data_IF_503308884739
#
_entry.id   IF_503308884739
#
_cell.length_a   1.000
_cell.length_b   1.000
_cell.length_c   1.000
_cell.angle_alpha   90.00
_cell.angle_beta   90.00
_cell.angle_gamma   90.00
#
_symmetry.space_group_name_H-M   'P 1'
#
loop_
_entity.id
_entity.type
_entity.pdbx_description
1 polymer ?
#
# COMPACT_ATOMS: atom_id res chain seq x y z
N UNK A 1 -45.36 3.83 17.09
CA UNK A 1 -45.88 4.36 15.63
C UNK A 1 -44.27 4.57 15.25
N UNK A 2 -43.24 4.42 14.64
CA UNK A 2 -42.48 4.78 14.22
C UNK A 2 -42.27 5.55 13.15
N UNK A 3 -41.63 6.39 12.21
CA UNK A 3 -42.58 7.18 11.24
C UNK A 3 -41.60 7.11 9.91
N UNK A 4 -42.49 6.21 8.93
CA UNK A 4 -42.15 5.39 7.67
C UNK A 4 -41.74 6.86 6.71
N UNK A 5 -40.35 7.38 7.38
CA UNK A 5 -40.25 8.79 5.87
C UNK A 5 -40.07 8.00 5.16
N UNK A 6 -40.81 7.33 3.99
CA UNK A 6 -40.16 7.24 2.17
C UNK A 6 -38.59 7.81 2.34
N UNK A 7 -37.99 7.12 2.39
CA UNK A 7 -36.43 8.12 1.75
C UNK A 7 -36.53 8.28 0.45
N UNK A 8 -36.01 9.79 0.43
CA UNK A 8 -35.82 10.25 -1.04
C UNK A 8 -35.38 10.00 -1.88
N UNK A 9 -35.77 8.88 -3.08
CA UNK A 9 -34.98 8.76 -4.60
C UNK A 9 -34.67 9.70 -4.94
N UNK A 10 -33.26 10.06 -5.75
CA UNK A 10 -33.07 11.30 -6.49
C UNK A 10 -31.65 10.32 -7.31
N UNK A 11 -31.96 11.28 -8.93
CA UNK A 11 -31.34 10.52 -9.78
C UNK A 11 -30.10 10.93 -9.62
N UNK A 12 -28.92 9.95 -9.73
CA UNK A 12 -27.45 10.63 -10.53
C UNK A 12 -27.37 11.73 -11.46
N UNK A 13 -26.76 12.99 -11.18
CA UNK A 13 -26.38 14.09 -12.12
C UNK A 13 -25.56 13.68 -12.67
N UNK A 14 -25.61 13.89 -14.07
CA UNK A 14 -24.41 13.93 -15.33
C UNK A 14 -24.28 12.80 -15.99
N UNK A 15 -24.11 12.80 -17.38
CA UNK A 15 -23.38 11.43 -17.96
C UNK A 15 -22.39 10.84 -17.20
N UNK A 16 -22.22 9.41 -18.11
CA UNK A 16 -23.53 8.68 -18.63
C UNK A 16 -25.02 8.52 -17.99
N UNK A 17 -25.00 9.08 -16.73
CA UNK A 17 -25.91 7.95 -15.79
C UNK A 17 -27.21 8.65 -15.83
N UNK A 18 -27.29 9.80 -16.72
CA UNK A 18 -28.24 10.48 -17.00
C UNK A 18 -29.08 10.09 -18.18
N UNK A 19 -28.45 9.80 -18.97
CA UNK A 19 -28.87 9.35 -20.58
C UNK A 19 -30.36 8.80 -20.54
N UNK A 20 -31.40 9.42 -21.41
CA UNK A 20 -33.16 8.97 -21.47
C UNK A 20 -33.14 7.75 -22.33
N UNK A 21 -31.52 7.09 -23.25
CA UNK A 21 -32.12 5.63 -23.87
C UNK A 21 -31.81 4.29 -23.15
N UNK A 22 -31.29 4.67 -22.36
CA UNK A 22 -31.09 3.70 -20.94
C UNK A 22 -31.59 3.04 -20.80
N UNK A 23 -31.56 1.43 -20.89
CA UNK A 23 -32.70 0.55 -20.64
C UNK A 23 -33.12 -0.14 -19.22
N UNK A 24 -32.15 0.30 -18.27
CA UNK A 24 -32.43 -0.13 -16.62
C UNK A 24 -31.87 0.71 -16.02
N UNK A 25 -32.52 0.91 -14.76
CA UNK A 25 -32.24 1.72 -13.68
C UNK A 25 -31.38 0.87 -12.18
N UNK A 26 -30.16 1.22 -12.01
CA UNK A 26 -29.45 0.57 -10.75
C UNK A 26 -29.66 1.28 -9.75
N UNK A 27 -30.09 1.10 -8.83
CA UNK A 27 -30.20 2.19 -7.34
C UNK A 27 -29.14 1.55 -6.14
N UNK A 28 -28.51 2.81 -5.82
CA UNK A 28 -27.85 2.27 -4.86
C UNK A 28 -28.59 2.59 -3.27
N UNK A 29 -27.53 1.73 -2.67
CA UNK A 29 -28.35 1.91 -0.90
C UNK A 29 -29.34 2.80 -0.23
N UNK A 30 -28.70 4.42 -1.00
CA UNK A 30 -28.99 5.42 -0.93
C UNK A 30 -29.74 6.31 -1.43
N UNK A 31 -30.43 5.16 -2.36
CA UNK A 31 -31.27 5.59 -3.08
C UNK A 31 -31.05 6.41 -4.13
N UNK A 32 -30.13 6.53 -5.17
CA UNK A 32 -29.29 7.44 -5.89
C UNK A 32 -29.51 6.58 -7.00
N UNK A 33 -30.96 6.72 -8.13
CA UNK A 33 -30.68 5.83 -9.31
C UNK A 33 -29.92 6.79 -10.39
N UNK A 34 -28.92 5.35 -10.96
CA UNK A 34 -28.26 5.22 -12.04
C UNK A 34 -29.06 4.86 -13.39
N UNK A 35 -29.37 5.67 -14.37
CA UNK A 35 -29.58 5.07 -15.95
C UNK A 35 -28.63 4.69 -16.98
N UNK A 36 -28.75 3.39 -16.97
CA UNK A 36 -27.85 2.54 -17.77
C UNK A 36 -27.92 1.66 -18.59
N UNK A 37 -26.91 1.44 -19.37
CA UNK A 37 -27.37 0.21 -20.66
C UNK A 37 -26.36 -1.15 -19.70
N UNK A 38 -27.68 -1.95 -20.43
CA UNK A 38 -27.43 -3.51 -19.43
C UNK A 38 -26.13 -4.01 -20.69
N UNK A 39 -26.06 -3.41 -21.71
CA UNK A 39 -25.07 -3.85 -22.87
C UNK A 39 -23.08 -3.99 -22.05
N UNK A 40 -23.09 -2.40 -21.73
CA UNK A 40 -22.05 -2.67 -21.61
C UNK A 40 -21.81 -3.37 -20.01
N UNK A 41 -22.59 -3.68 -18.84
CA UNK A 41 -22.87 -3.92 -17.57
C UNK A 41 -22.87 -5.61 -17.65
N UNK A 42 -23.28 -5.91 -19.27
CA UNK A 42 -23.22 -7.59 -19.42
C UNK A 42 -22.05 -7.96 -20.04
N UNK A 43 -21.19 -7.00 -20.52
CA UNK A 43 -19.60 -7.72 -21.15
C UNK A 43 -18.84 -7.29 -20.02
N UNK A 44 -18.80 -6.42 -18.77
CA UNK A 44 -17.78 -6.55 -17.76
C UNK A 44 -18.27 -7.47 -16.71
N UNK A 45 -19.47 -7.55 -16.68
CA UNK A 45 -19.77 -8.33 -15.31
C UNK A 45 -20.56 -9.57 -15.83
N UNK A 46 -20.77 -10.98 -15.57
CA UNK A 46 -21.73 -12.13 -15.66
C UNK A 46 -22.06 -12.01 -15.00
N UNK A 47 -22.07 -11.63 -13.43
CA UNK A 47 -23.22 -11.56 -12.20
C UNK A 47 -24.69 -10.29 -12.62
N UNK A 48 -23.85 -9.38 -13.72
CA UNK A 48 -25.22 -8.46 -13.95
C UNK A 48 -25.63 -9.09 -15.14
N UNK A 49 -24.79 -9.62 -15.91
CA UNK A 49 -25.46 -10.65 -17.39
C UNK A 49 -26.58 -11.40 -16.60
N UNK A 50 -26.07 -12.43 -15.65
CA UNK A 50 -27.27 -12.73 -15.49
C UNK A 50 -28.97 -12.56 -14.89
N UNK A 51 -28.04 -11.38 -14.05
CA UNK A 51 -28.95 -10.61 -13.01
C UNK A 51 -30.39 -10.25 -13.98
N UNK A 52 -29.37 -9.65 -15.21
CA UNK A 52 -30.51 -9.00 -16.30
C UNK A 52 -31.01 -10.09 -16.66
N UNK A 53 -30.95 -11.73 -16.95
CA UNK A 53 -31.00 -12.72 -17.75
C UNK A 53 -32.50 -13.20 -16.43
N UNK A 54 -32.59 -13.44 -15.68
CA UNK A 54 -33.31 -13.88 -14.55
C UNK A 54 -34.67 -13.22 -14.95
N UNK A 55 -36.03 -13.66 -15.23
CA UNK A 55 -37.09 -13.36 -15.44
C UNK A 55 -37.60 -12.65 -14.09
N UNK A 56 -37.72 -11.31 -13.84
CA UNK A 56 -38.44 -11.10 -12.47
C UNK A 56 -39.72 -11.55 -12.13
N UNK A 57 -39.93 -13.17 -11.41
CA UNK A 57 -40.45 -13.87 -11.20
C UNK A 57 -41.31 -12.92 -9.89
N UNK A 58 -41.97 -11.88 -9.86
CA UNK A 58 -43.04 -11.86 -8.63
C UNK A 58 -43.41 -12.85 -7.51
N UNK A 59 -42.65 -12.65 -6.20
CA UNK A 59 -43.03 -13.21 -5.36
C UNK A 59 -42.26 -11.95 -4.15
N UNK A 60 -42.69 -11.19 -4.06
CA UNK A 60 -42.51 -10.33 -2.48
C UNK A 60 -42.79 -8.86 -3.16
N UNK A 61 -43.18 -7.60 -2.44
CA UNK A 61 -43.78 -6.52 -2.73
C UNK A 61 -42.70 -5.64 -3.40
N UNK A 62 -41.80 -5.81 -4.05
CA UNK A 62 -40.41 -4.75 -4.71
C UNK A 62 -40.01 -5.24 -5.98
N UNK A 63 -40.62 -6.59 -6.27
CA UNK A 63 -40.19 -6.97 -7.74
C UNK A 63 -40.19 -6.65 -8.95
N UNK A 64 -41.24 -5.63 -9.24
CA UNK A 64 -41.91 -4.96 -9.78
C UNK A 64 -41.61 -3.60 -10.25
N UNK A 65 -40.59 -2.55 -9.45
CA UNK A 65 -40.09 -1.61 -9.15
C UNK A 65 -39.66 -1.11 -10.80
N UNK A 66 -40.80 -0.32 -11.70
CA UNK A 66 -40.50 0.19 -12.68
C UNK A 66 -40.68 1.94 -12.52
N UNK A 67 -39.42 2.50 -13.23
CA UNK A 67 -39.87 3.93 -12.88
C UNK A 67 -39.15 4.84 -14.39
N UNK A 68 -40.21 5.16 -14.71
CA UNK A 68 -40.28 6.38 -16.17
C UNK A 68 -40.05 4.91 -17.48
N UNK A 69 -40.93 3.65 -17.25
CA UNK A 69 -40.73 2.69 -18.24
C UNK A 69 -39.48 1.43 -18.34
N UNK A 70 -38.67 1.55 -17.39
CA UNK A 70 -37.66 0.81 -17.17
C UNK A 70 -37.43 0.21 -15.57
N UNK A 71 -36.88 -1.32 -15.73
CA UNK A 71 -36.85 -2.04 -14.53
C UNK A 71 -35.91 -1.26 -13.59
N UNK A 72 -36.12 -1.21 -12.56
CA UNK A 72 -34.98 -0.80 -11.06
C UNK A 72 -34.52 -2.32 -10.72
N UNK A 73 -33.13 -2.37 -10.39
CA UNK A 73 -32.79 -3.18 -9.58
C UNK A 73 -31.68 -2.35 -9.00
N UNK A 74 -32.14 -2.91 -7.12
CA UNK A 74 -31.64 -2.45 -5.95
C UNK A 74 -30.58 -3.19 -5.55
N UNK A 75 -29.53 -2.27 -5.41
CA UNK A 75 -28.18 -2.83 -4.83
C UNK A 75 -28.04 -2.29 -3.76
N UNK A 76 -26.71 -3.05 -3.29
CA UNK A 76 -26.32 -2.66 -1.63
C UNK A 76 -25.51 -1.32 -1.45
N UNK A 77 -24.39 -1.42 -2.66
CA UNK A 77 -23.69 -0.31 -2.83
C UNK A 77 -23.85 0.89 -2.67
N UNK A 78 -23.32 1.97 -1.61
CA UNK A 78 -23.91 3.25 -1.82
C UNK A 78 -23.31 4.09 -3.14
N UNK A 79 -23.81 5.40 -3.60
CA UNK A 79 -23.98 6.09 -4.65
C UNK A 79 -22.85 5.85 -4.93
N UNK A 80 -21.81 6.24 -3.77
CA UNK A 80 -19.92 6.58 -4.26
C UNK A 80 -19.23 5.82 -4.64
N UNK A 81 -19.84 4.14 -4.21
CA UNK A 81 -18.99 2.97 -4.75
C UNK A 81 -19.78 2.27 -6.19
N UNK A 82 -20.84 2.45 -6.04
CA UNK A 82 -21.85 2.13 -6.90
C UNK A 82 -21.39 3.22 -8.52
N UNK A 83 -21.39 4.26 -8.66
CA UNK A 83 -20.78 5.03 -9.65
C UNK A 83 -19.85 5.27 -10.23
N UNK A 84 -18.33 4.75 -9.49
CA UNK A 84 -16.94 4.57 -9.83
C UNK A 84 -16.85 2.62 -10.27
N UNK A 85 -17.95 2.13 -9.53
CA UNK A 85 -18.08 0.91 -10.56
C UNK A 85 -18.66 0.98 -12.28
N UNK A 86 -19.84 1.84 -12.03
CA UNK A 86 -20.51 1.71 -13.09
C UNK A 86 -19.72 2.70 -14.25
N UNK A 87 -18.71 3.47 -13.68
CA UNK A 87 -18.60 4.35 -14.96
C UNK A 87 -17.02 3.61 -15.27
N UNK A 88 -16.38 2.45 -14.55
CA UNK A 88 -15.51 1.61 -14.90
C UNK A 88 -15.80 0.62 -15.87
N UNK A 89 -16.75 0.13 -15.72
CA UNK A 89 -18.04 -0.66 -16.93
C UNK A 89 -18.08 0.02 -18.00
N UNK A 90 -18.17 1.27 -18.09
CA UNK A 90 -18.70 2.01 -19.89
C UNK A 90 -17.58 2.50 -20.25
N UNK A 91 -17.04 2.82 -21.82
CA UNK A 91 -16.01 3.69 -22.31
C UNK A 91 -15.23 4.68 -21.89
N UNK A 92 -14.16 4.51 -21.72
CA UNK A 92 -12.99 5.58 -21.24
C UNK A 92 -13.26 7.10 -21.76
N UNK A 93 -13.82 6.50 -22.95
CA UNK A 93 -13.97 8.11 -23.68
C UNK A 93 -15.14 8.59 -23.35
N UNK A 94 -16.11 7.97 -22.34
CA UNK A 94 -16.97 8.88 -22.30
C UNK A 94 -17.06 9.25 -20.67
N UNK A 95 -16.46 8.22 -19.99
CA UNK A 95 -16.40 8.47 -18.34
C UNK A 95 -15.49 9.29 -17.81
N UNK A 96 -14.34 9.30 -18.79
CA UNK A 96 -12.83 10.00 -18.32
C UNK A 96 -12.42 8.83 -17.33
N UNK A 97 -11.17 8.89 -16.89
CA UNK A 97 -10.10 8.35 -15.92
C UNK A 97 -10.80 8.86 -14.30
N UNK A 98 -10.83 7.73 -13.53
CA UNK A 98 -11.47 7.34 -12.46
C UNK A 98 -10.76 8.30 -11.18
N UNK A 99 -11.11 9.59 -10.66
CA UNK A 99 -10.35 9.55 -9.33
C UNK A 99 -10.22 8.79 -8.49
N UNK A 100 -9.27 8.71 -8.13
CA UNK A 100 -9.39 7.81 -7.27
C UNK A 100 -8.81 8.40 -5.51
N UNK A 101 -9.88 8.42 -5.14
CA UNK A 101 -9.78 9.26 -3.91
C UNK A 101 -9.15 8.42 -2.66
N UNK A 102 -9.68 8.62 -1.02
CA UNK A 102 -8.81 7.92 -0.20
C UNK A 102 -8.93 6.66 -0.44
N UNK A 103 -8.03 5.34 0.65
CA UNK A 103 -8.10 4.09 0.81
C UNK A 103 -9.76 3.54 0.85
N UNK A 104 -10.40 3.97 1.71
CA UNK A 104 -11.60 3.74 1.65
C UNK A 104 -12.53 3.16 0.70
N UNK A 105 -12.26 4.02 -0.37
CA UNK A 105 -13.30 4.71 -1.79
C UNK A 105 -12.65 3.29 -2.47
N UNK A 106 -11.23 2.94 -2.45
CA UNK A 106 -10.53 2.03 -3.11
C UNK A 106 -11.00 0.72 -2.86
N UNK A 107 -11.14 0.85 -1.32
CA UNK A 107 -11.28 -0.46 -1.19
C UNK A 107 -13.39 -1.27 -1.45
N UNK A 108 -13.75 0.09 -1.05
CA UNK A 108 -15.17 -0.11 -1.59
C UNK A 108 -15.23 -0.60 -3.12
N UNK A 109 -14.72 -0.10 -3.78
CA UNK A 109 -14.87 -0.41 -5.34
C UNK A 109 -14.05 -1.45 -5.42
N UNK A 110 -13.04 -1.88 -4.74
CA UNK A 110 -13.05 -3.04 -5.01
C UNK A 110 -13.54 -4.78 -4.80
N UNK A 111 -14.20 -4.19 -3.10
CA UNK A 111 -15.48 -5.11 -3.13
C UNK A 111 -16.48 -5.42 -3.77
N UNK A 112 -17.10 -4.50 -4.20
CA UNK A 112 -18.09 -4.35 -5.30
C UNK A 112 -17.38 -4.58 -6.64
N UNK A 113 -16.19 -4.44 -7.32
CA UNK A 113 -15.33 -5.45 -8.63
C UNK A 113 -15.40 -7.20 -8.56
N UNK A 114 -15.20 -7.03 -6.86
CA UNK A 114 -15.03 -9.09 -6.68
C UNK A 114 -16.64 -9.67 -6.57
N UNK A 115 -17.76 -8.87 -5.60
CA UNK A 115 -19.12 -8.94 -6.07
C UNK A 115 -19.47 -9.32 -7.06
N UNK A 116 -19.40 -8.17 -8.15
CA UNK A 116 -20.37 -8.51 -9.27
C UNK A 116 -18.83 -9.01 -10.64
N UNK A 117 -18.25 -9.62 -10.17
CA UNK A 117 -17.08 -10.24 -10.91
C UNK A 117 -16.69 -9.58 -11.95
N UNK A 118 -16.28 -8.05 -11.64
CA UNK A 118 -15.78 -7.14 -12.74
C UNK A 118 -14.43 -7.31 -12.83
N UNK A 119 -13.27 -8.52 -13.41
CA UNK A 119 -12.65 -9.11 -13.11
C UNK A 119 -11.34 -7.69 -13.70
N UNK A 120 -11.91 -7.01 -14.93
CA UNK A 120 -10.77 -6.04 -15.11
C UNK A 120 -10.80 -4.69 -14.57
N UNK A 121 -11.71 -4.16 -13.86
CA UNK A 121 -11.77 -3.33 -12.60
C UNK A 121 -10.95 -4.23 -11.78
N UNK A 122 -11.08 -5.12 -11.23
CA UNK A 122 -10.78 -5.80 -9.80
C UNK A 122 -9.17 -5.89 -9.96
N UNK A 123 -8.58 -6.26 -10.83
CA UNK A 123 -7.11 -6.11 -11.94
C UNK A 123 -6.63 -5.00 -11.53
N UNK A 124 -7.39 -4.09 -12.20
CA UNK A 124 -6.54 -2.20 -12.26
C UNK A 124 -6.49 -1.68 -10.54
N UNK A 125 -7.75 -2.47 -9.91
CA UNK A 125 -7.63 -1.38 -8.72
C UNK A 125 -6.77 -2.33 -7.51
N UNK A 126 -6.32 -3.55 -8.10
CA UNK A 126 -4.88 -3.86 -7.26
C UNK A 126 -3.91 -3.41 -7.55
N UNK A 127 -3.74 -2.94 -8.68
CA UNK A 127 -2.83 -1.71 -9.19
C UNK A 127 -2.65 -0.40 -8.02
N UNK A 128 -3.73 0.00 -8.36
CA UNK A 128 -4.23 1.60 -7.17
C UNK A 128 -3.67 0.89 -5.98
N UNK A 129 -4.36 -0.32 -4.90
CA UNK A 129 -4.20 -0.10 -3.82
C UNK A 129 -2.69 0.20 -3.53
N UNK A 130 -1.88 -0.57 -4.27
CA UNK A 130 -0.03 -1.28 -4.09
C UNK A 130 0.11 0.76 -4.55
N UNK A 131 -0.56 1.67 -4.30
CA UNK A 131 -0.06 2.85 -5.08
C UNK A 131 0.70 3.23 -4.30
N UNK A 132 2.26 4.08 -4.49
CA UNK A 132 3.01 4.88 -3.48
C UNK A 132 2.62 5.60 -2.17
N UNK A 133 1.57 6.47 -2.26
CA UNK A 133 0.58 6.85 -1.64
C UNK A 133 0.24 6.22 -0.72
N UNK A 134 -0.55 5.09 -0.95
CA UNK A 134 -1.26 4.58 0.01
C UNK A 134 -0.32 3.48 1.10
N UNK A 135 1.06 2.96 -0.03
CA UNK A 135 1.69 2.39 1.24
C UNK A 135 2.06 3.31 1.99
N UNK A 136 2.70 4.80 1.36
CA UNK A 136 3.35 5.91 2.37
C UNK A 136 2.44 6.29 3.31
N UNK A 137 1.11 5.95 3.64
CA UNK A 137 0.13 6.87 4.52
C UNK A 137 -0.42 5.59 5.38
N UNK A 138 -1.18 4.38 5.00
CA UNK A 138 -1.63 3.45 5.25
C UNK A 138 -1.22 1.90 4.95
N UNK A 139 0.13 1.44 5.12
CA UNK A 139 0.77 0.19 4.63
C UNK A 139 0.43 -1.16 5.84
N UNK A 140 -0.27 -1.03 6.01
CA UNK A 140 -1.22 -2.16 7.35
C UNK A 140 -2.09 -1.99 7.28
N UNK A 141 -3.16 -1.37 6.36
CA UNK A 141 -4.30 -1.37 6.01
C UNK A 141 -4.66 -1.60 4.63
N UNK A 142 -3.42 -1.39 4.19
CA UNK A 142 -3.65 -1.97 2.24
C UNK A 142 -2.96 -3.66 2.74
N UNK A 143 -2.28 -3.94 3.99
CA UNK A 143 -1.97 -5.59 3.73
C UNK A 143 -2.74 -6.29 4.45
N UNK A 144 -3.90 -5.71 5.19
CA UNK A 144 -5.36 -5.92 5.50
C UNK A 144 -6.10 -6.99 4.57
N UNK A 145 -6.44 -5.47 3.73
CA UNK A 145 -6.96 -5.69 2.39
C UNK A 145 -6.76 -6.81 2.06
N UNK A 146 -5.46 -6.37 1.31
CA UNK A 146 -4.70 -7.83 1.02
C UNK A 146 -5.02 -9.11 0.88
N UNK A 147 -4.80 -9.35 2.49
CA UNK A 147 -5.12 -10.59 3.37
C UNK A 147 -6.74 -10.95 3.16
N UNK A 148 -7.44 -10.03 3.30
CA UNK A 148 -8.93 -10.40 2.74
C UNK A 148 -9.31 -10.71 1.58
N UNK A 149 -8.58 -10.20 0.45
CA UNK A 149 -8.92 -11.16 -0.71
C UNK A 149 -7.90 -11.70 -1.30
N UNK A 150 -6.55 -12.13 -0.61
CA UNK A 150 -6.17 -13.29 -0.72
C UNK A 150 -4.94 -12.97 -1.89
N UNK A 151 -4.70 -11.39 -1.74
CA UNK A 151 -4.27 -10.78 -2.96
C UNK A 151 -2.43 -11.40 -2.72
N UNK A 152 -1.56 -11.83 -2.53
CA UNK A 152 -0.29 -12.94 -2.19
C UNK A 152 0.57 -11.84 -2.68
N UNK A 153 0.92 -10.98 -3.57
CA UNK A 153 1.64 -10.04 -4.57
C UNK A 153 1.72 -8.59 -3.63
N UNK A 154 0.36 -8.28 -3.34
CA UNK A 154 -0.22 -7.07 -3.10
C UNK A 154 0.14 -7.07 -1.50
N UNK A 155 -0.03 -8.09 -1.02
CA UNK A 155 0.47 -8.52 0.74
C UNK A 155 1.90 -8.59 0.70
N UNK A 156 2.92 -8.96 0.23
CA UNK A 156 3.71 -8.72 0.14
C UNK A 156 4.52 -7.25 -0.28
N UNK A 157 4.34 -6.37 -1.16
CA UNK A 157 4.35 -5.61 -1.31
C UNK A 157 4.41 -4.32 -0.11
N UNK A 158 2.73 -4.70 0.63
CA UNK A 158 2.47 -3.90 1.54
C UNK A 158 3.16 -4.29 3.09
N UNK A 159 3.40 -5.62 3.18
CA UNK A 159 4.47 -5.82 4.18
C UNK A 159 5.81 -5.49 4.00
N UNK A 160 6.49 -4.81 3.00
CA UNK A 160 7.39 -4.44 2.71
C UNK A 160 7.41 -2.94 3.49
N UNK A 161 6.61 -2.27 2.69
CA UNK A 161 6.04 -0.82 3.47
C UNK A 161 5.47 -0.51 4.78
N UNK A 162 5.40 -1.89 5.20
CA UNK A 162 5.01 -1.94 6.93
C UNK A 162 6.36 -1.00 7.49
N UNK A 163 7.59 -1.86 6.75
CA UNK A 163 8.94 -1.49 7.49
C UNK A 163 9.80 -0.10 7.72
N UNK A 164 8.99 0.96 6.95
CA UNK A 164 9.36 2.43 6.97
C UNK A 164 8.96 2.43 8.34
N UNK A 165 7.53 1.97 8.95
CA UNK A 165 6.79 2.88 9.52
C UNK A 165 6.71 1.43 11.12
N UNK A 166 6.10 2.53 12.28
CA UNK A 166 6.16 1.79 13.44
C UNK A 166 4.61 1.08 13.40
N UNK A 167 4.56 0.29 13.06
CA UNK A 167 2.95 -0.94 13.09
C UNK A 167 2.14 -0.43 13.61
N UNK A 168 2.38 -0.35 15.35
CA UNK A 168 1.27 -0.18 16.26
C UNK A 168 1.02 1.53 16.67
N UNK A 169 1.48 2.57 15.47
CA UNK A 169 1.03 4.14 15.81
C UNK A 169 0.67 4.20 14.41
N UNK A 170 0.07 3.49 13.20
CA UNK A 170 -0.19 3.64 12.39
C UNK A 170 -1.64 4.05 12.75
N UNK A 171 -2.50 5.01 11.74
CA UNK A 171 -4.01 5.20 11.88
C UNK A 171 -4.74 3.63 11.92
N UNK A 172 -5.74 4.11 12.68
CA UNK A 172 -6.70 2.56 13.15
C UNK A 172 -7.88 2.50 11.62
N UNK A 173 -7.91 1.45 10.49
CA UNK A 173 -8.90 1.70 9.96
C UNK A 173 -9.46 0.36 9.85
N UNK A 174 -10.97 0.01 9.67
CA UNK A 174 -11.95 -1.05 10.01
C UNK A 174 -11.50 -2.16 9.13
N UNK A 175 -10.30 -1.91 8.26
CA UNK A 175 -9.69 -3.23 7.06
C UNK A 175 -9.01 -3.94 8.25
N UNK A 176 -8.25 -3.26 8.92
CA UNK A 176 -7.81 -3.73 10.50
C UNK A 176 -8.43 -5.56 10.43
N UNK A 177 -10.16 -5.34 11.02
CA UNK A 177 -10.88 -6.46 11.03
C UNK A 177 -11.16 -7.19 10.29
N UNK A 178 -10.28 -7.37 9.20
CA UNK A 178 -9.93 -8.69 8.15
C UNK A 178 -8.60 -9.57 8.46
N UNK A 179 -8.20 -9.15 9.44
CA UNK A 179 -7.27 -9.60 9.54
C UNK A 179 -6.87 -10.55 10.78
N UNK A 180 -7.23 -11.72 11.06
CA UNK A 180 -6.28 -12.82 11.97
C UNK A 180 -5.79 -12.23 12.70
N UNK A 181 -5.39 -12.69 14.08
CA UNK A 181 -4.30 -11.95 15.07
C UNK A 181 -3.02 -13.28 14.41
N UNK A 182 -2.85 -14.41 13.93
CA UNK A 182 -2.36 -15.09 12.67
C UNK A 182 -2.04 -14.57 11.82
N UNK A 183 -2.81 -13.77 11.45
CA UNK A 183 -1.71 -13.21 9.92
C UNK A 183 -0.84 -11.71 10.30
N UNK A 184 -1.69 -11.11 11.46
CA UNK A 184 -0.46 -9.81 12.24
C UNK A 184 0.34 -10.29 12.78
N UNK A 185 0.22 -11.63 13.84
CA UNK A 185 1.55 -12.23 14.22
C UNK A 185 2.54 -12.51 13.46
N UNK A 186 2.16 -12.98 12.21
CA UNK A 186 3.40 -13.42 10.92
C UNK A 186 4.16 -12.39 10.30
N UNK A 187 3.13 -11.34 10.17
CA UNK A 187 4.09 -9.74 9.63
C UNK A 187 4.82 -9.18 11.02
N UNK A 188 4.54 -9.25 12.35
CA UNK A 188 5.56 -9.18 13.39
C UNK A 188 6.54 -9.61 13.36
N UNK A 189 6.68 -11.06 13.02
CA UNK A 189 7.69 -12.15 12.95
C UNK A 189 8.89 -11.52 11.69
N UNK A 190 7.78 -11.72 10.26
CA UNK A 190 8.40 -10.99 9.14
C UNK A 190 9.20 -9.62 9.34
N UNK A 191 8.77 -8.61 10.12
CA UNK A 191 9.06 -7.34 10.25
C UNK A 191 10.45 -7.53 11.15
N UNK A 192 10.67 -8.16 12.31
CA UNK A 192 11.35 -8.44 13.17
C UNK A 192 12.79 -9.69 12.50
N UNK A 193 12.49 -10.38 11.60
CA UNK A 193 13.24 -10.65 10.57
C UNK A 193 13.80 -10.36 9.55
N UNK A 194 13.24 -9.00 9.51
CA UNK A 194 13.97 -8.01 8.21
C UNK A 194 14.64 -6.96 8.92
N UNK A 195 14.62 -6.72 10.08
CA UNK A 195 15.39 -6.05 11.04
C UNK A 195 16.29 -6.62 11.71
N UNK A 196 16.52 -7.81 11.81
CA UNK A 196 17.73 -8.90 12.20
C UNK A 196 18.97 -8.96 10.78
N UNK A 197 18.13 -9.21 9.76
CA UNK A 197 19.33 -9.79 8.60
C UNK A 197 19.78 -8.01 8.25
N UNK A 198 19.02 -7.07 8.58
CA UNK A 198 19.88 -6.22 7.91
C UNK A 198 20.69 -5.32 8.92
N UNK A 199 20.17 -5.32 10.47
CA UNK A 199 20.98 -4.76 11.37
C UNK A 199 22.69 -5.89 11.32
N UNK A 200 22.27 -7.22 10.97
CA UNK A 200 23.38 -8.32 10.68
C UNK A 200 24.24 -7.19 9.41
N UNK A 201 24.08 -6.96 8.44
CA UNK A 201 24.96 -5.98 7.39
C UNK A 201 25.28 -4.72 7.78
N UNK A 202 24.57 -3.68 8.51
CA UNK A 202 24.90 -3.03 9.55
C UNK A 202 26.02 -3.17 10.42
N UNK A 203 26.27 -4.31 11.30
CA UNK A 203 27.57 -4.62 11.93
C UNK A 203 28.43 -5.33 11.73
N UNK A 204 28.25 -6.16 10.51
CA UNK A 204 29.23 -7.15 10.12
C UNK A 204 29.84 -6.28 8.66
N UNK A 205 29.23 -4.69 8.05
CA UNK A 205 29.78 -4.20 7.19
C UNK A 205 29.60 -5.42 6.13
N UNK A 206 29.23 -6.62 6.00
CA UNK A 206 29.67 -7.62 5.04
C UNK A 206 28.86 -7.54 3.73
N UNK A 207 29.52 -7.49 2.93
CA UNK A 207 29.08 -7.90 0.69
C UNK A 207 29.74 -5.47 0.70
N UNK A 208 30.07 -5.24 1.85
CA UNK A 208 30.08 -3.67 1.29
C UNK A 208 31.78 -3.69 0.85
N UNK A 209 32.36 -2.85 -0.11
CA UNK A 209 33.35 -2.54 -0.60
C UNK A 209 34.15 -2.39 0.71
N UNK A 210 35.27 -2.39 0.73
CA UNK A 210 36.53 -2.27 1.74
C UNK A 210 37.50 -0.93 1.19
N UNK A 211 38.07 -0.41 2.00
CA UNK A 211 39.09 0.56 1.28
C UNK A 211 38.82 2.03 1.56
N UNK A 212 37.73 2.40 2.01
CA UNK A 212 37.41 3.90 2.48
C UNK A 212 38.46 4.85 3.19
N UNK A 213 38.07 6.21 3.80
CA UNK A 213 39.37 6.60 4.05
C UNK A 213 39.38 6.51 5.77
N UNK A 214 38.03 6.72 6.22
CA UNK A 214 38.27 6.00 7.51
C UNK A 214 38.66 4.64 7.92
N UNK A 215 39.15 3.65 7.62
CA UNK A 215 39.99 2.54 7.69
C UNK A 215 41.37 2.99 7.72
N UNK A 216 41.79 3.70 6.58
CA UNK A 216 43.25 4.21 6.49
C UNK A 216 43.52 5.96 7.26
N UNK A 217 43.11 6.22 7.84
CA UNK A 217 43.28 7.98 8.46
C UNK A 217 44.06 7.55 9.45
N UNK A 218 44.94 8.21 9.27
CA UNK A 218 46.41 8.18 10.59
C UNK A 218 45.64 9.08 11.82
N UNK A 219 45.15 10.06 11.10
CA UNK A 219 44.74 11.38 12.45
C UNK A 219 43.94 11.17 13.02
N UNK A 220 42.89 9.81 12.80
CA UNK A 220 41.70 9.67 13.58
C UNK A 220 42.57 8.37 14.81
N UNK A 221 43.48 8.05 14.20
CA UNK A 221 44.39 6.63 15.24
C UNK A 221 44.37 7.41 16.43
N UNK A 222 44.79 8.79 16.80
CA UNK A 222 45.32 8.94 17.85
C UNK A 222 44.30 8.79 19.07
N UNK A 223 42.93 8.52 18.90
CA UNK A 223 41.76 8.49 19.68
C UNK A 223 40.72 7.24 19.62
N UNK A 224 41.44 6.28 18.49
CA UNK A 224 40.57 5.08 18.35
C UNK A 224 40.65 3.48 19.11
N UNK A 225 39.76 2.97 19.24
CA UNK A 225 39.81 1.72 20.23
C UNK A 225 40.54 0.44 19.26
N UNK A 226 41.42 -0.34 19.61
CA UNK A 226 42.22 -1.19 19.14
C UNK A 226 41.71 -2.79 19.14
N UNK A 227 41.06 -3.03 18.06
CA UNK A 227 40.24 -4.54 18.08
C UNK A 227 41.46 -5.23 17.40
N UNK A 228 42.47 -5.86 18.48
CA UNK A 228 43.32 -6.41 18.76
C UNK A 228 43.49 -7.53 17.75
N UNK A 229 42.60 -8.26 16.77
CA UNK A 229 42.78 -9.31 16.52
C UNK A 229 42.79 -9.32 14.96
N UNK A 230 42.41 -7.50 14.16
CA UNK A 230 42.53 -7.20 12.88
C UNK A 230 43.10 -6.58 12.45
N UNK A 231 44.27 -5.92 13.46
CA UNK A 231 44.88 -4.51 12.99
C UNK A 231 44.67 -3.44 11.89
N UNK A 232 43.17 -3.48 11.39
CA UNK A 232 42.79 -2.26 10.83
C UNK A 232 42.17 -1.19 12.16
N UNK A 233 42.22 -0.31 12.12
CA UNK A 233 41.71 1.17 12.79
C UNK A 233 40.73 1.84 11.53
N UNK A 234 39.72 1.83 12.69
CA UNK A 234 38.66 2.37 12.37
C UNK A 234 38.28 4.14 12.60
N UNK A 235 37.99 4.81 12.10
CA UNK A 235 37.58 5.88 13.00
C UNK A 235 36.46 6.21 13.89
N UNK A 236 36.84 7.09 14.95
CA UNK A 236 35.86 6.74 15.57
C UNK A 236 33.71 7.19 15.16
N UNK A 237 34.38 8.52 14.74
CA UNK A 237 33.15 9.15 14.07
C UNK A 237 32.55 8.01 13.26
N UNK A 238 33.12 7.05 12.50
CA UNK A 238 32.44 6.43 11.49
C UNK A 238 31.54 4.88 12.62
N UNK A 239 32.56 4.41 14.19
CA UNK A 239 32.25 3.48 14.36
C UNK A 239 30.50 3.99 15.04
N UNK A 240 30.64 5.41 15.38
CA UNK A 240 29.68 6.18 16.29
C UNK A 240 28.34 5.99 15.01
N UNK A 241 28.69 6.64 13.78
CA UNK A 241 27.59 6.08 12.73
C UNK A 241 27.25 5.30 12.56
N UNK A 242 27.79 4.17 12.31
CA UNK A 242 27.22 2.56 12.55
C UNK A 242 26.55 2.64 13.80
N UNK A 243 26.81 2.41 14.72
CA UNK A 243 26.16 2.39 16.04
C UNK A 243 24.65 3.28 15.89
N UNK A 244 24.55 4.54 15.46
CA UNK A 244 23.68 4.95 15.08
C UNK A 244 22.36 4.44 13.98
N UNK A 245 23.36 3.89 13.27
CA UNK A 245 22.43 2.52 12.53
C UNK A 245 21.91 1.93 12.49
N UNK A 246 22.56 1.26 13.46
CA UNK A 246 22.00 -0.24 14.40
C UNK A 246 20.95 0.15 15.16
N UNK A 247 21.42 0.90 15.82
CA UNK A 247 20.16 1.93 16.62
C UNK A 247 18.97 2.29 16.13
N UNK A 248 18.88 2.73 15.38
CA UNK A 248 17.97 3.35 14.46
C UNK A 248 17.45 2.15 13.52
N UNK A 249 17.97 1.39 13.20
CA UNK A 249 17.06 -0.19 13.06
C UNK A 249 16.68 -1.17 14.21
N UNK A 250 16.82 -0.81 15.30
CA UNK A 250 16.56 -1.34 16.50
C UNK A 250 14.80 -0.46 16.77
N UNK A 251 14.71 0.74 16.18
CA UNK A 251 13.47 1.13 16.72
C UNK A 251 11.83 1.09 15.65
N UNK A 252 12.94 1.25 14.11
CA UNK A 252 12.13 1.40 12.54
C UNK A 252 12.86 0.96 11.67
N UNK A 253 12.24 0.17 10.98
CA UNK A 253 13.38 0.32 9.33
C UNK A 253 13.57 1.56 8.58
N UNK A 254 14.84 2.19 8.36
CA UNK A 254 15.06 3.29 8.39
C UNK A 254 14.23 3.97 6.73
N UNK A 255 13.24 5.10 6.93
CA UNK A 255 13.20 5.86 5.95
C UNK A 255 14.18 6.53 5.46
N UNK A 256 13.70 6.73 4.34
CA UNK A 256 14.97 7.80 3.29
C UNK A 256 15.40 9.05 3.82
N UNK A 257 14.42 9.97 5.44
CA UNK A 257 14.88 11.24 5.95
C UNK A 257 15.94 10.87 6.60
N UNK A 258 15.53 9.69 7.49
CA UNK A 258 16.81 9.45 8.34
C UNK A 258 17.93 8.64 7.82
N UNK A 259 17.64 8.37 6.55
CA UNK A 259 19.39 7.94 5.82
C UNK A 259 19.84 8.59 5.56
N UNK A 260 18.87 9.94 5.27
CA UNK A 260 19.98 11.01 4.78
C UNK A 260 20.72 11.77 6.05
N UNK A 261 19.74 12.15 7.27
CA UNK A 261 20.17 12.79 8.51
C UNK A 261 21.17 11.96 9.05
N UNK A 262 21.56 10.27 9.30
CA UNK A 262 22.56 9.70 9.84
C UNK A 262 23.77 9.94 8.82
N UNK A 263 23.67 9.80 7.57
CA UNK A 263 24.78 10.05 6.68
C UNK A 263 25.79 11.78 7.09
N UNK A 264 24.82 12.52 7.06
CA UNK A 264 24.52 13.78 7.23
C UNK A 264 25.70 14.14 8.44
N UNK A 265 25.24 13.71 9.70
CA UNK A 265 25.60 13.84 10.68
C UNK A 265 26.87 12.99 10.76
N UNK A 266 27.53 11.97 9.81
CA UNK A 266 28.67 11.59 9.89
C UNK A 266 29.94 11.81 8.87
N UNK A 267 28.78 13.11 7.93
CA UNK A 267 29.95 13.73 6.94
C UNK A 267 30.71 14.87 7.61
N UNK A 268 29.59 15.47 8.89
CA UNK A 268 30.05 16.87 9.39
C UNK A 268 31.43 16.34 10.24
N UNK A 269 31.07 15.01 11.26
CA UNK A 269 32.46 14.71 11.87
C UNK A 269 33.90 14.05 11.14
N UNK A 270 33.77 13.95 10.14
CA UNK A 270 33.96 13.40 9.22
C UNK A 270 35.13 14.41 8.35
N UNK A 271 34.53 15.67 8.03
CA UNK A 271 34.69 16.54 7.51
C UNK A 271 36.11 17.47 8.11
N UNK A 272 35.51 17.43 9.88
CA UNK A 272 36.16 18.12 10.71
C UNK A 272 38.32 17.11 10.49
N UNK A 273 37.99 16.38 10.33
CA UNK A 273 39.15 15.56 10.44
C UNK A 273 40.01 16.01 9.05
N UNK A 274 40.97 16.55 9.32
CA UNK A 274 42.14 16.43 8.70
C UNK A 274 42.61 15.70 7.06
N UNK A 275 42.35 14.18 7.53
CA UNK A 275 43.14 13.25 7.15
C UNK A 275 41.59 13.04 6.48
N UNK A 276 40.68 12.98 6.41
CA UNK A 276 39.34 12.32 5.95
C UNK A 276 38.65 13.32 4.71
N UNK A 277 38.57 14.60 5.51
CA UNK A 277 37.82 15.51 4.73
C UNK A 277 38.29 15.34 3.02
N UNK A 278 39.58 14.96 2.68
CA UNK A 278 39.66 15.17 1.12
C UNK A 278 38.82 13.98 0.57
N UNK A 279 38.14 12.73 1.01
CA UNK A 279 37.28 12.25 0.66
C UNK A 279 36.39 11.57 1.17
N UNK A 280 36.03 12.06 2.22
CA UNK A 280 34.23 11.96 3.54
C UNK A 280 33.25 11.81 2.50
N UNK A 281 33.44 12.98 1.65
CA UNK A 281 31.76 12.98 1.16
C UNK A 281 31.63 11.75 -0.31
N UNK A 282 32.97 11.55 -1.03
CA UNK A 282 32.50 10.58 -1.66
C UNK A 282 32.53 9.45 -1.47
N UNK A 283 33.40 8.75 -0.47
CA UNK A 283 33.40 7.61 0.01
C UNK A 283 32.10 6.96 1.02
N UNK A 284 31.70 8.28 1.73
CA UNK A 284 30.43 7.93 2.74
C UNK A 284 29.48 7.64 1.51
N UNK A 285 28.79 8.59 0.25
CA UNK A 285 28.09 8.31 -0.41
C UNK A 285 28.14 6.97 -1.10
N UNK A 286 29.20 6.56 -1.23
CA UNK A 286 29.66 5.28 -2.17
C UNK A 286 29.34 4.20 -1.17
N UNK A 287 29.67 4.21 -0.51
CA UNK A 287 29.22 3.37 0.78
C UNK A 287 27.95 3.32 1.37
N UNK A 288 27.36 4.40 1.63
CA UNK A 288 25.59 4.54 1.77
C UNK A 288 25.04 3.77 0.90
N UNK A 289 25.25 4.10 -0.27
CA UNK A 289 24.44 3.32 -1.67
C UNK A 289 25.11 1.67 -1.57
N UNK A 290 25.93 1.81 -1.43
CA UNK A 290 26.34 0.19 -1.32
C UNK A 290 25.65 -1.04 0.14
N UNK A 291 25.62 -0.08 1.66
CA UNK A 291 25.04 -0.34 2.42
C UNK A 291 23.86 -0.95 2.42
N UNK A 292 22.90 0.60 2.16
CA UNK A 292 21.33 0.60 1.77
C UNK A 292 20.89 -1.04 0.78
N UNK A 293 21.89 -0.89 -0.51
CA UNK A 293 21.55 -1.76 -1.75
C UNK A 293 21.46 -2.88 -0.85
N UNK A 294 22.44 -3.44 -0.10
CA UNK A 294 23.26 -4.69 0.36
C UNK A 294 22.25 -5.09 1.32
N UNK A 295 21.41 -3.77 2.20
CA UNK A 295 19.89 -4.24 3.36
C UNK A 295 18.81 -4.55 2.03
N UNK A 296 18.47 -3.93 1.68
CA UNK A 296 17.29 -4.44 0.12
C UNK A 296 17.65 -5.87 0.06
N UNK A 297 18.95 -6.26 -0.54
CA UNK A 297 19.19 -7.87 -1.39
C UNK A 297 18.88 -8.80 0.12
N UNK A 298 19.72 -8.39 1.39
CA UNK A 298 18.72 -9.73 2.32
C UNK A 298 17.50 -9.65 2.41
N UNK A 299 16.91 -8.13 3.14
CA UNK A 299 15.84 -7.97 3.26
C UNK A 299 14.86 -8.93 2.11
N UNK A 300 14.87 -8.69 0.77
CA UNK A 300 14.36 -9.35 -0.51
C UNK A 300 14.18 -10.61 -0.35
N UNK A 301 14.84 -11.66 0.04
CA UNK A 301 14.79 -12.74 0.65
C UNK A 301 14.62 -13.64 1.77
N UNK A 302 14.03 -12.34 2.51
CA UNK A 302 12.80 -12.84 3.66
C UNK A 302 11.79 -13.16 3.08
N UNK A 303 11.06 -14.38 3.63
CA UNK A 303 9.90 -14.25 3.38
C UNK A 303 8.86 -14.28 4.59
N UNK A 304 7.67 -13.47 3.50
CA UNK A 304 6.66 -13.22 4.52
C UNK A 304 5.32 -14.92 4.48
N UNK A 305 5.62 -15.42 5.69
CA UNK A 305 4.30 -16.92 6.13
C UNK A 305 3.47 -16.29 6.35
N UNK A 306 2.34 -15.49 5.11
CA UNK A 306 1.08 -15.66 5.53
C UNK A 306 0.51 -16.73 4.69
N UNK A 307 -0.69 -17.51 5.34
CA UNK A 307 -1.41 -18.89 4.60
C UNK A 307 -2.93 -17.66 4.34
N UNK A 308 -2.86 -17.81 3.15
CA UNK A 308 -4.28 -17.03 2.66
C UNK A 308 -5.41 -17.87 1.96
#
# INVERSE_FOLDING_TARGET
MTNNRRAVIRDATGAPFDDPDADIIIRSSDNVDFRVFKMFLSYASPIFRDMFALPQVSKGENSNEMRDGLPIVQVTEEKETLEKLLSMCYPMAVVGPPELGALENVHGLLEAAIKYNVEGVEKRVRGWLVAPRFLADNPLRVFAIACRYKFVEEAKVAARSTLSKLILTGPYGPELEFMTAGKFFHLLQYHAQCIRVAKSVATSMSGVPAGYVWNKCSYCNRTSYHDKVNRTSTSPWFLACMQNVTGALADRMLDEMKKDELMQAALAEGWDCQGCHPKVFIDLRTFSTCLWKRMDEVISVVKLNVEF
#
